data_IF_713742757812
#
_entry.id   IF_713742757812
#
_cell.length_a   1.000
_cell.length_b   1.000
_cell.length_c   1.000
_cell.angle_alpha   90.00
_cell.angle_beta   90.00
_cell.angle_gamma   90.00
#
_symmetry.space_group_name_H-M   'P 1'
#
loop_
_entity.id
_entity.type
_entity.pdbx_description
1 polymer ?
#
# COMPACT_ATOMS: atom_id res chain seq x y z
N UNK A 1 -16.66 -23.52 -15.33
CA UNK A 1 -15.90 -22.70 -15.63
C UNK A 1 -15.68 -21.79 -14.27
N UNK A 2 -14.51 -22.54 -13.35
CA UNK A 2 -14.53 -22.44 -12.43
C UNK A 2 -13.86 -21.05 -12.08
N UNK A 3 -14.70 -20.31 -11.42
CA UNK A 3 -14.34 -18.51 -10.77
C UNK A 3 -13.00 -18.42 -10.10
N UNK A 4 -11.98 -17.67 -10.69
CA UNK A 4 -10.21 -17.80 -10.14
C UNK A 4 -10.92 -17.67 -8.69
N UNK A 5 -9.80 -17.94 -7.65
CA UNK A 5 -9.75 -18.12 -6.15
C UNK A 5 -9.06 -16.66 -6.14
N UNK A 6 -9.38 -15.95 -4.93
CA UNK A 6 -9.33 -13.80 -5.22
C UNK A 6 -8.14 -14.07 -4.75
N UNK A 7 -7.14 -14.87 -4.26
CA UNK A 7 -6.29 -14.59 -3.54
C UNK A 7 -4.85 -15.03 -4.15
N UNK A 8 -4.69 -13.94 -5.53
CA UNK A 8 -3.21 -13.98 -6.23
C UNK A 8 -2.49 -12.80 -6.07
N UNK A 9 -1.46 -12.67 -6.26
CA UNK A 9 -0.51 -12.03 -5.84
C UNK A 9 -0.30 -11.36 -7.61
N UNK A 10 0.83 -10.23 -7.45
CA UNK A 10 0.10 -9.22 -8.83
C UNK A 10 1.67 -10.27 -9.58
N UNK A 11 2.33 -10.62 -9.30
CA UNK A 11 3.11 -11.67 -10.18
C UNK A 11 2.29 -12.96 -11.01
N UNK A 12 1.23 -13.31 -9.62
CA UNK A 12 0.54 -14.76 -10.48
C UNK A 12 -0.59 -13.92 -11.48
N UNK A 13 -1.23 -12.71 -11.33
CA UNK A 13 -1.63 -12.30 -12.39
C UNK A 13 -0.97 -11.88 -13.72
N UNK A 14 0.38 -11.77 -13.51
CA UNK A 14 1.02 -11.01 -14.85
C UNK A 14 1.57 -12.46 -15.35
N UNK A 15 1.71 -13.57 -14.68
CA UNK A 15 2.24 -14.97 -14.74
C UNK A 15 0.73 -15.44 -15.91
N UNK A 16 -0.03 -15.25 -15.42
CA UNK A 16 -1.58 -16.07 -16.00
C UNK A 16 -1.40 -15.31 -17.45
N UNK A 17 -1.63 -14.12 -17.72
CA UNK A 17 -1.70 -13.06 -18.70
C UNK A 17 -0.51 -13.17 -19.77
N UNK A 18 0.56 -13.52 -18.81
CA UNK A 18 1.59 -14.34 -20.27
C UNK A 18 1.92 -15.46 -20.64
N UNK A 19 1.37 -16.18 -19.59
CA UNK A 19 1.49 -17.74 -19.99
C UNK A 19 -0.15 -18.55 -20.62
N UNK A 20 -1.22 -17.87 -19.98
CA UNK A 20 -2.23 -17.96 -20.20
C UNK A 20 -3.05 -19.50 -18.93
N UNK A 21 -1.95 -19.71 -18.07
CA UNK A 21 -2.06 -20.80 -17.31
C UNK A 21 -1.08 -19.78 -16.19
N UNK A 22 -1.58 -20.96 -14.65
CA UNK A 22 -0.82 -20.73 -13.29
C UNK A 22 0.42 -21.04 -13.44
N UNK A 23 1.27 -20.74 -12.54
CA UNK A 23 2.82 -21.56 -12.95
C UNK A 23 2.81 -21.67 -11.40
N UNK A 24 3.51 -22.96 -11.74
CA UNK A 24 3.68 -23.74 -10.35
C UNK A 24 4.48 -22.86 -9.79
N UNK A 25 4.54 -23.53 -8.09
CA UNK A 25 6.10 -22.80 -7.37
C UNK A 25 7.38 -22.70 -7.84
N UNK A 26 7.42 -23.91 -8.12
CA UNK A 26 8.99 -24.03 -9.15
C UNK A 26 9.44 -23.37 -10.36
N UNK A 27 8.45 -22.81 -10.61
CA UNK A 27 7.84 -21.55 -12.02
C UNK A 27 8.27 -20.35 -11.78
N UNK A 28 7.41 -19.98 -10.24
CA UNK A 28 7.25 -19.04 -9.68
C UNK A 28 8.51 -18.17 -8.94
N UNK A 29 9.09 -19.02 -8.24
CA UNK A 29 10.52 -18.82 -7.30
C UNK A 29 11.64 -18.23 -8.40
N UNK A 30 12.21 -18.45 -9.37
CA UNK A 30 12.91 -17.82 -10.30
C UNK A 30 12.13 -16.11 -10.81
N UNK A 31 10.86 -16.61 -10.82
CA UNK A 31 10.82 -14.94 -11.08
C UNK A 31 10.79 -13.57 -10.18
N UNK A 32 10.45 -13.94 -8.81
CA UNK A 32 9.95 -13.56 -7.68
C UNK A 32 11.44 -13.22 -7.24
N UNK A 33 12.42 -13.61 -7.58
CA UNK A 33 14.11 -13.47 -7.11
C UNK A 33 14.37 -12.70 -8.47
N UNK A 34 14.18 -12.75 -9.27
CA UNK A 34 14.53 -12.15 -10.58
C UNK A 34 14.15 -10.52 -10.67
N UNK A 35 12.97 -10.32 -9.95
CA UNK A 35 12.50 -9.16 -9.81
C UNK A 35 12.86 -8.52 -8.34
N UNK A 36 13.11 -9.29 -7.27
CA UNK A 36 13.85 -8.90 -6.18
C UNK A 36 15.12 -7.66 -6.42
N UNK A 37 15.40 -8.65 -7.72
CA UNK A 37 17.31 -8.37 -7.84
C UNK A 37 16.77 -6.82 -8.90
N UNK A 38 15.80 -7.09 -9.44
CA UNK A 38 16.04 -5.71 -10.29
C UNK A 38 15.21 -4.70 -9.70
N UNK A 39 14.53 -5.08 -8.73
CA UNK A 39 13.86 -4.20 -7.51
C UNK A 39 15.04 -3.21 -6.55
N UNK A 40 15.75 -4.23 -6.39
CA UNK A 40 17.04 -3.85 -5.17
C UNK A 40 18.16 -3.19 -6.71
N UNK A 41 18.38 -3.03 -7.43
CA UNK A 41 19.19 -2.44 -9.05
C UNK A 41 18.40 -1.03 -8.88
N UNK A 42 17.50 -0.91 -9.03
CA UNK A 42 16.00 0.40 -9.29
C UNK A 42 16.34 1.28 -8.13
N UNK A 43 16.54 0.81 -7.11
CA UNK A 43 16.10 1.17 -5.43
C UNK A 43 17.37 2.62 -5.40
N UNK A 44 18.57 2.62 -5.49
CA UNK A 44 19.36 4.08 -5.60
C UNK A 44 18.59 5.32 -6.13
N UNK A 45 18.06 4.96 -7.31
CA UNK A 45 17.30 6.02 -8.30
C UNK A 45 16.17 6.01 -7.89
N UNK A 46 15.39 5.86 -6.64
CA UNK A 46 13.97 6.05 -6.15
C UNK A 46 14.53 7.18 -5.29
N UNK A 47 13.59 7.85 -5.52
CA UNK A 47 13.25 9.21 -4.28
C UNK A 47 11.31 8.77 -3.83
N UNK A 48 11.36 9.65 -2.37
CA UNK A 48 9.59 9.74 -2.42
C UNK A 48 8.80 11.02 -3.16
N UNK A 49 7.73 10.56 -3.52
CA UNK A 49 6.86 11.25 -4.45
C UNK A 49 6.72 12.49 -3.58
N UNK A 50 6.84 13.53 -4.32
CA UNK A 50 6.19 15.47 -3.55
C UNK A 50 5.55 15.18 -2.21
N UNK A 51 5.95 15.55 -1.43
CA UNK A 51 5.54 15.69 0.09
C UNK A 51 4.83 14.33 0.98
N UNK A 52 5.37 13.52 0.19
CA UNK A 52 5.46 11.99 1.28
C UNK A 52 6.16 12.10 2.56
N UNK A 53 7.14 12.45 2.68
CA UNK A 53 7.80 12.91 3.47
C UNK A 53 7.55 13.55 4.36
N UNK A 54 6.99 15.16 3.88
CA UNK A 54 6.30 16.55 5.05
C UNK A 54 5.23 15.71 5.40
N UNK A 55 4.30 15.12 4.97
CA UNK A 55 2.86 14.73 5.19
C UNK A 55 3.05 13.41 6.03
N UNK A 56 4.16 12.06 6.48
CA UNK A 56 4.58 11.17 6.93
C UNK A 56 5.17 12.26 8.49
N UNK A 57 5.95 13.21 8.45
CA UNK A 57 6.66 13.90 9.33
C UNK A 57 5.35 15.05 9.92
N UNK A 58 4.68 15.49 9.63
CA UNK A 58 3.89 16.24 9.86
C UNK A 58 2.22 15.58 10.37
N UNK A 59 2.05 14.35 9.99
CA UNK A 59 1.34 13.17 11.02
C UNK A 59 2.06 12.84 12.31
N UNK A 60 3.29 12.55 12.41
CA UNK A 60 4.17 12.25 13.43
C UNK A 60 3.60 13.34 14.43
N UNK A 61 4.07 14.19 14.05
CA UNK A 61 4.67 15.89 15.06
C UNK A 61 3.13 16.08 15.68
N UNK A 62 1.98 15.59 14.94
CA UNK A 62 1.14 16.41 15.37
C UNK A 62 -0.24 15.22 15.87
N UNK A 63 0.86 14.58 16.49
CA UNK A 63 0.27 13.11 17.08
C UNK A 63 -0.65 12.07 16.60
N UNK A 64 -0.50 12.10 15.03
CA UNK A 64 -1.87 11.74 14.29
C UNK A 64 -1.57 10.41 14.27
N UNK A 65 -2.44 9.26 14.39
CA UNK A 65 -1.44 7.66 14.52
C UNK A 65 -1.46 7.45 12.94
N UNK A 66 -0.43 6.58 12.20
CA UNK A 66 -0.56 6.41 10.93
C UNK A 66 0.52 4.98 11.12
N UNK A 67 0.19 3.65 10.43
CA UNK A 67 1.10 2.64 10.14
C UNK A 67 1.76 2.63 8.67
N UNK A 68 2.69 1.70 8.07
CA UNK A 68 2.63 1.19 7.16
C UNK A 68 2.54 -0.23 6.70
N UNK A 69 1.36 -0.35 5.47
CA UNK A 69 1.31 -1.78 5.34
C UNK A 69 1.49 -1.78 3.88
N UNK A 70 2.79 -2.87 3.73
CA UNK A 70 3.46 -3.25 2.51
C UNK A 70 3.59 -4.21 1.51
N UNK A 71 3.25 -4.92 0.53
CA UNK A 71 3.29 -5.85 -0.10
C UNK A 71 4.74 -5.99 -0.22
N UNK A 72 5.69 -5.37 -0.45
CA UNK A 72 6.83 -5.96 -0.03
C UNK A 72 7.50 -6.60 1.37
N UNK A 73 8.93 -7.11 1.56
CA UNK A 73 9.16 -7.62 2.34
C UNK A 73 11.02 -7.02 2.81
N UNK A 74 11.30 -7.57 4.31
CA UNK A 74 12.82 -7.36 4.63
C UNK A 74 13.42 -8.00 3.94
N UNK A 75 15.12 -7.64 3.13
CA UNK A 75 15.22 -6.08 3.50
C UNK A 75 14.78 -4.91 2.47
N UNK A 76 13.86 -5.71 1.19
CA UNK A 76 13.85 -5.00 0.38
C UNK A 76 13.02 -3.54 0.33
N UNK A 77 12.64 -3.71 1.88
CA UNK A 77 11.73 -1.86 1.51
C UNK A 77 12.35 -1.18 2.37
N UNK A 78 13.70 -1.60 3.57
CA UNK A 78 14.16 -0.45 4.29
C UNK A 78 14.68 -0.01 3.69
N UNK A 79 15.44 0.23 2.21
CA UNK A 79 15.96 1.79 1.83
C UNK A 79 14.93 2.74 1.46
N UNK A 80 13.35 2.28 1.50
CA UNK A 80 11.90 2.86 1.09
C UNK A 80 11.81 3.84 2.45
N UNK A 81 11.95 2.92 3.32
CA UNK A 81 11.36 3.26 4.69
C UNK A 81 12.09 4.31 5.07
N UNK A 82 13.72 4.14 5.05
CA UNK A 82 14.63 4.92 5.24
C UNK A 82 14.99 6.41 4.33
N UNK A 83 14.22 6.30 3.02
CA UNK A 83 13.74 7.30 2.32
C UNK A 83 12.80 8.28 2.56
N UNK A 84 11.87 7.45 3.26
CA UNK A 84 10.75 8.20 3.75
C UNK A 84 11.04 9.10 5.23
N UNK A 85 12.54 8.73 5.51
CA UNK A 85 12.19 9.31 7.20
C UNK A 85 11.30 8.59 8.19
N UNK A 86 11.09 7.62 7.69
CA UNK A 86 10.05 7.34 8.66
C UNK A 86 10.35 6.80 10.10
N UNK A 87 9.65 7.10 11.33
CA UNK A 87 10.04 7.38 12.50
C UNK A 87 10.18 5.89 12.95
N UNK A 88 11.38 5.23 13.97
CA UNK A 88 11.34 3.83 14.41
C UNK A 88 10.29 3.37 15.26
N UNK A 89 9.38 4.34 15.98
CA UNK A 89 8.01 3.77 16.58
C UNK A 89 6.81 4.27 15.88
N UNK A 90 6.85 4.07 14.43
CA UNK A 90 5.81 3.46 13.27
C UNK A 90 5.63 2.01 13.21
N UNK A 91 4.23 1.71 13.24
CA UNK A 91 3.99 0.38 12.80
C UNK A 91 4.30 0.06 11.47
N UNK A 92 5.71 -0.86 11.11
CA UNK A 92 5.22 -1.43 9.84
C UNK A 92 4.47 -2.86 9.80
N UNK A 93 4.07 -3.10 8.89
CA UNK A 93 3.63 -4.52 8.42
C UNK A 93 4.08 -4.98 6.77
N UNK A 94 4.87 -5.86 6.73
CA UNK A 94 5.33 -6.37 5.70
C UNK A 94 4.27 -7.69 4.98
N UNK A 95 4.49 -8.11 3.83
CA UNK A 95 4.06 -9.41 3.59
C UNK A 95 4.37 -10.49 4.13
N UNK A 96 5.72 -10.83 4.87
CA UNK A 96 6.21 -11.62 5.83
C UNK A 96 5.24 -12.13 7.34
N UNK A 97 4.36 -11.21 7.59
CA UNK A 97 3.74 -11.22 8.48
C UNK A 97 2.05 -11.65 8.11
N UNK A 98 2.04 -11.75 6.81
CA UNK A 98 0.32 -12.56 6.34
C UNK A 98 0.46 -13.22 5.46
N UNK A 99 -1.01 -14.05 6.09
CA UNK A 99 -0.86 -15.15 5.05
C UNK A 99 -1.29 -14.84 3.14
N UNK A 100 -1.99 -13.67 3.21
CA UNK A 100 -2.76 -13.08 1.93
C UNK A 100 -2.60 -12.02 1.69
N UNK A 101 -2.07 -12.06 0.30
CA UNK A 101 -1.68 -10.37 -0.09
C UNK A 101 -3.42 -9.68 -0.89
N UNK A 102 -2.58 -8.33 -0.85
CA UNK A 102 -3.78 -7.67 -1.54
C UNK A 102 -4.30 -8.28 -2.51
N UNK A 103 -5.80 -8.53 -3.20
CA UNK A 103 -6.72 -7.35 -2.42
C UNK A 103 -7.10 -7.91 -1.18
N UNK A 104 -6.54 -8.67 -0.56
CA UNK A 104 -7.72 -9.71 0.72
C UNK A 104 -7.03 -8.32 2.10
N UNK A 105 -7.88 -8.13 2.81
CA UNK A 105 -7.57 -7.15 4.14
C UNK A 105 -6.88 -7.50 4.50
N UNK A 106 -5.62 -8.99 5.09
CA UNK A 106 -4.65 -9.07 5.89
C UNK A 106 -3.66 -7.80 6.41
N UNK A 107 -3.18 -7.41 5.54
CA UNK A 107 -2.56 -6.20 5.66
C UNK A 107 -2.97 -5.09 6.89
N UNK A 108 -3.93 -4.39 5.73
CA UNK A 108 -4.55 -3.34 6.90
C UNK A 108 -5.14 -3.87 8.04
N UNK A 109 -5.56 -5.15 8.25
CA UNK A 109 -6.02 -5.54 9.54
C UNK A 109 -5.19 -5.64 10.54
N UNK A 110 -3.57 -6.18 9.91
CA UNK A 110 -2.84 -6.08 10.89
C UNK A 110 -2.06 -5.16 11.26
N UNK A 111 -2.07 -4.80 10.56
CA UNK A 111 -1.35 -2.98 10.79
C UNK A 111 -2.59 -2.33 11.58
N UNK A 112 -4.16 -2.35 11.52
CA UNK A 112 -4.69 -1.64 12.03
C UNK A 112 -4.82 -1.87 13.71
N UNK A 113 -4.67 -3.56 14.06
CA UNK A 113 -4.57 -4.39 15.45
C UNK A 113 -3.20 -3.74 16.21
N UNK A 114 -2.13 -3.81 15.74
CA UNK A 114 -1.12 -3.52 15.80
C UNK A 114 -0.92 -2.16 16.32
N UNK A 115 -1.67 -1.01 15.84
CA UNK A 115 -1.85 0.35 15.91
C UNK A 115 -2.68 0.49 17.46
N UNK A 116 -3.63 -0.79 17.35
CA UNK A 116 -4.71 -0.35 18.41
C UNK A 116 -5.65 0.71 18.54
N UNK A 117 -6.00 1.41 16.88
CA UNK A 117 -6.97 1.69 16.59
C UNK A 117 -8.41 0.88 15.98
N UNK A 118 -9.10 1.57 16.19
CA UNK A 118 -10.74 1.13 15.58
C UNK A 118 -10.98 0.82 14.00
N UNK A 119 -11.14 0.45 13.09
CA UNK A 119 -11.17 0.07 11.86
C UNK A 119 -12.48 1.28 11.55
N UNK A 120 -13.42 1.89 12.09
CA UNK A 120 -14.22 2.87 11.63
C UNK A 120 -13.45 4.05 11.84
N UNK A 121 -12.78 4.44 12.26
CA UNK A 121 -11.61 5.84 12.64
C UNK A 121 -10.34 5.84 11.50
N UNK A 122 -9.95 4.36 10.68
CA UNK A 122 -9.18 4.69 9.74
C UNK A 122 -9.13 4.73 8.67
N UNK A 123 -8.52 5.39 7.90
CA UNK A 123 -8.50 5.79 6.27
C UNK A 123 -6.99 5.19 6.05
N UNK A 124 -7.20 4.21 4.62
CA UNK A 124 -6.02 3.68 4.12
C UNK A 124 -6.10 4.82 2.84
N UNK A 125 -4.65 5.32 2.35
CA UNK A 125 -4.06 5.80 1.47
C UNK A 125 -3.58 4.48 0.92
N UNK A 126 -3.76 5.02 -0.63
CA UNK A 126 -2.68 3.72 -1.56
C UNK A 126 -3.57 4.02 -2.80
N UNK A 127 -2.24 4.09 -4.21
CA UNK A 127 -2.15 4.36 -5.53
C UNK A 127 -2.29 3.38 -6.31
N UNK A 128 -3.23 1.96 -5.47
CA UNK A 128 -3.51 1.23 -6.69
C UNK A 128 -4.70 0.59 -5.86
N UNK A 129 -5.81 -0.05 -6.91
CA UNK A 129 -7.16 -0.76 -6.88
C UNK A 129 -7.24 -1.31 -5.92
N UNK A 130 -5.65 -2.49 -6.02
CA UNK A 130 -5.38 -3.77 -4.97
C UNK A 130 -5.39 -2.82 -3.73
N UNK A 131 -5.10 -2.01 -3.15
CA UNK A 131 -5.11 -1.10 -2.25
C UNK A 131 -6.43 -0.96 -2.02
N UNK A 132 -7.21 -0.34 -2.15
CA UNK A 132 -8.82 0.50 -2.09
C UNK A 132 -9.57 -1.00 -2.28
N UNK A 133 -9.43 -2.14 -2.84
CA UNK A 133 -10.38 -3.24 -2.49
C UNK A 133 -10.14 -4.03 -1.33
N UNK A 134 -9.22 -4.12 -0.86
CA UNK A 134 -8.16 -4.45 0.21
C UNK A 134 -9.08 -3.89 1.61
N UNK A 135 -8.53 -2.59 1.64
CA UNK A 135 -9.64 -1.62 2.21
C UNK A 135 -10.56 -1.78 2.70
N UNK A 136 -11.58 -1.75 1.53
CA UNK A 136 -13.08 -2.03 1.67
C UNK A 136 -13.36 -3.24 2.12
N UNK A 137 -12.48 -4.41 2.14
CA UNK A 137 -12.74 -5.64 2.37
C UNK A 137 -12.19 -5.69 4.13
N UNK A 138 -11.53 -4.80 4.81
CA UNK A 138 -10.89 -4.56 5.83
C UNK A 138 -11.92 -3.63 6.75
N UNK A 139 -13.31 -3.08 5.77
CA UNK A 139 -14.22 -2.42 6.52
C UNK A 139 -13.76 -1.29 6.88
N UNK A 140 -12.70 -0.62 6.05
CA UNK A 140 -12.02 1.07 6.09
C UNK A 140 -12.18 2.04 4.89
N UNK A 141 -12.48 3.15 5.19
CA UNK A 141 -12.25 3.92 4.01
C UNK A 141 -11.07 4.25 3.36
N UNK A 142 -11.32 4.56 1.82
CA UNK A 142 -9.71 4.59 1.24
C UNK A 142 -9.68 5.90 0.48
N UNK A 143 -8.48 6.34 0.79
CA UNK A 143 -8.16 7.31 0.02
C UNK A 143 -7.14 7.38 -1.38
N UNK A 144 -7.37 7.38 -2.65
CA UNK A 144 -6.97 7.35 -3.66
C UNK A 144 -5.61 7.85 -4.33
N UNK A 145 -4.63 7.62 -4.67
CA UNK A 145 -3.65 8.55 -5.08
C UNK A 145 -3.05 8.22 -6.46
N UNK A 146 -3.45 8.87 -7.24
CA UNK A 146 -3.04 9.15 -8.96
C UNK A 146 -1.68 8.64 -9.44
N UNK A 147 -0.67 8.87 -8.69
CA UNK A 147 0.71 8.36 -8.56
C UNK A 147 1.02 7.16 -8.72
N UNK A 148 -0.08 6.19 -8.78
CA UNK A 148 0.11 4.45 -8.93
C UNK A 148 -0.36 4.19 -10.44
N UNK A 149 -0.57 5.33 -11.30
CA UNK A 149 -1.14 5.05 -12.57
C UNK A 149 -2.35 4.89 -13.10
N UNK A 150 -2.92 4.49 -11.59
CA UNK A 150 -4.37 4.60 -12.29
C UNK A 150 -5.33 5.56 -12.36
N UNK A 151 -6.62 5.47 -13.48
CA UNK A 151 -7.47 6.69 -13.32
C UNK A 151 -7.92 6.98 -12.04
N UNK A 152 -8.94 8.45 -12.01
CA UNK A 152 -9.56 8.68 -10.95
C UNK A 152 -10.87 7.62 -11.06
N UNK A 153 -11.59 7.13 -12.10
CA UNK A 153 -12.71 6.26 -12.44
C UNK A 153 -12.60 5.08 -11.78
N UNK A 154 -11.14 4.21 -12.30
CA UNK A 154 -10.62 3.40 -11.42
C UNK A 154 -10.70 3.45 -10.04
N UNK A 155 -10.21 4.29 -9.77
CA UNK A 155 -10.04 4.17 -8.02
C UNK A 155 -11.12 4.13 -7.27
N UNK A 156 -12.17 5.28 -8.05
CA UNK A 156 -13.23 5.80 -7.80
C UNK A 156 -14.02 4.01 -7.58
N UNK A 157 -14.01 3.67 -8.65
CA UNK A 157 -14.84 2.19 -8.93
C UNK A 157 -14.46 0.83 -7.79
N UNK A 158 -13.47 1.38 -7.57
CA UNK A 158 -12.26 0.23 -6.79
C UNK A 158 -13.10 0.52 -5.29
N UNK A 159 -13.48 1.76 -4.54
CA UNK A 159 -14.39 2.35 -3.52
C UNK A 159 -13.39 3.41 -2.65
N UNK A 160 -12.67 4.24 -3.71
CA UNK A 160 -11.98 6.09 -2.88
C UNK A 160 -13.70 6.12 -2.74
N UNK A 161 -13.17 6.76 -0.97
CA UNK A 161 -14.20 8.13 -0.45
C UNK A 161 -12.83 9.39 -1.20
N UNK A 162 -12.28 9.28 -1.62
CA UNK A 162 -11.61 10.37 -1.65
C UNK A 162 -10.26 10.00 -2.95
N UNK A 163 -10.20 10.71 -3.59
CA UNK A 163 -8.78 10.44 -4.77
C UNK A 163 -8.32 12.25 -4.89
N UNK A 164 -6.75 12.17 -4.56
CA UNK A 164 -5.70 13.47 -4.95
C UNK A 164 -4.87 12.34 -5.54
N UNK A 165 -4.03 13.82 -6.66
CA UNK A 165 -3.31 13.68 -7.38
C UNK A 165 -2.21 12.59 -6.45
N UNK A 166 -1.27 13.21 -5.64
CA UNK A 166 -0.21 12.80 -4.91
C UNK A 166 -0.18 12.95 -3.28
N UNK A 167 0.84 12.62 -2.59
CA UNK A 167 1.16 12.83 -1.35
C UNK A 167 0.97 14.35 -1.21
N UNK A 168 1.54 15.33 -1.99
CA UNK A 168 1.25 16.39 -1.54
C UNK A 168 0.00 17.15 -1.51
N UNK A 169 -0.79 16.81 -2.72
CA UNK A 169 -1.69 17.41 -2.71
C UNK A 169 -3.38 16.89 -1.65
N UNK A 170 -3.01 15.15 -1.01
CA UNK A 170 -3.64 15.26 -0.34
C UNK A 170 -2.59 15.82 1.34
N UNK A 171 -1.56 16.10 1.52
CA UNK A 171 -1.01 16.83 2.60
C UNK A 171 -1.87 18.42 2.70
N UNK A 172 -2.01 18.72 1.78
CA UNK A 172 -2.73 19.91 1.65
C UNK A 172 -4.27 20.23 1.83
N UNK A 173 -4.83 18.79 1.95
CA UNK A 173 -6.19 18.84 1.68
C UNK A 173 -6.84 17.86 3.23
N UNK A 174 -5.97 17.64 3.96
CA UNK A 174 -6.07 17.05 5.30
C UNK A 174 -7.43 17.42 5.97
N UNK A 175 -7.71 18.30 6.09
CA UNK A 175 -8.97 19.41 6.35
C UNK A 175 -9.87 18.21 5.81
N UNK A 176 -10.42 18.20 4.99
CA UNK A 176 -11.41 17.40 4.48
C UNK A 176 -11.63 15.98 4.65
N UNK A 177 -10.44 14.90 5.21
CA UNK A 177 -10.55 14.11 5.93
C UNK A 177 -10.91 13.88 7.45
N UNK A 178 -11.04 15.50 7.86
CA UNK A 178 -11.27 15.48 9.02
C UNK A 178 -10.34 15.74 10.36
N UNK A 179 -8.55 15.60 9.51
CA UNK A 179 -7.47 15.37 9.89
C UNK A 179 -7.17 17.04 10.33
N UNK A 180 -7.05 17.19 11.61
CA UNK A 180 -6.32 18.65 12.00
C UNK A 180 -5.06 18.19 12.32
N UNK A 181 -3.96 19.15 12.23
CA UNK A 181 -2.47 18.95 12.99
C UNK A 181 -2.55 20.27 13.67
N UNK A 182 -2.03 20.42 14.83
CA UNK A 182 -1.76 21.40 15.42
C UNK A 182 -0.55 22.17 14.53
N UNK A 183 -0.41 23.52 14.95
CA UNK A 183 -0.18 24.86 13.93
C UNK A 183 1.20 24.64 14.66
#
# INVERSE_FOLDING_TARGET
>A
MTRPSPARTAMQLIALMATSRPLSAEEQEPLQRRHGELYLKLLPSRRPLPGARDLLRRLHEGGVPFGIATSGLHPEIDASLDALDVPDDVVVIDRGVVLRAKPEPDLFLACQQRMGVRREDCYVVGDAVWDLLAARRAGMLSVGLLSGGYGQDELNQAGAFRVYRDPQDLFDSLDELGITLPG
#
